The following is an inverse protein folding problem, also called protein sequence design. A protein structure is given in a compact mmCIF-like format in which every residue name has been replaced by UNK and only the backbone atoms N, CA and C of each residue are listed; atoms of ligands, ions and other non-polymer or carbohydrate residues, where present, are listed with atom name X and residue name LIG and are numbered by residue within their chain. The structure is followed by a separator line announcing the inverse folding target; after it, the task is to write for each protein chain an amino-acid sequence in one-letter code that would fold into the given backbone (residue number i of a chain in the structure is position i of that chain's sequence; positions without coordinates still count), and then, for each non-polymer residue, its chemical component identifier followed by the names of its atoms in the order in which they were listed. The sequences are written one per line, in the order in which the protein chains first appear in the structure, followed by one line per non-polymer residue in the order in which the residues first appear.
data_IF_633551330994
#
_entry.id   IF_633551330994
#
_cell.length_a   1.000
_cell.length_b   1.000
_cell.length_c   1.000
_cell.angle_alpha   90.00
_cell.angle_beta   90.00
_cell.angle_gamma   90.00
#
_symmetry.space_group_name_H-M   'P 1'
#
loop_
_entity.id
_entity.type
_entity.pdbx_description
1 polymer ?
#
# COMPACT_ATOMS: atom_id res chain seq x y z
N UNK A 1 -19.96 -0.62 7.71
CA UNK A 1 -19.94 -0.90 6.50
C UNK A 1 -20.71 -0.39 5.61
N UNK A 2 -21.97 -0.71 5.52
CA UNK A 2 -23.42 -0.46 4.60
C UNK A 2 -23.72 1.47 4.53
N UNK A 3 -22.70 1.77 5.37
CA UNK A 3 -23.32 3.24 5.26
C UNK A 3 -22.69 4.51 4.57
N UNK A 4 -20.97 3.96 4.94
CA UNK A 4 -19.72 4.60 3.95
C UNK A 4 -20.56 4.38 2.20
N UNK A 5 -20.90 3.05 1.78
CA UNK A 5 -21.14 2.55 0.84
C UNK A 5 -22.66 3.39 -0.20
N UNK A 6 -23.12 3.74 0.95
CA UNK A 6 -24.48 4.18 0.66
C UNK A 6 -24.23 5.70 0.86
N UNK A 7 -23.49 6.62 1.47
CA UNK A 7 -22.48 7.55 0.94
C UNK A 7 -21.87 7.68 -0.11
N UNK A 8 -21.09 6.93 -0.27
CA UNK A 8 -20.41 7.33 -1.80
C UNK A 8 -21.77 6.82 -2.79
N UNK A 9 -22.60 6.11 -2.77
CA UNK A 9 -23.52 6.05 -3.84
C UNK A 9 -24.44 7.49 -3.71
N UNK A 10 -25.20 7.69 -2.33
CA UNK A 10 -25.16 9.06 -2.68
C UNK A 10 -24.67 10.42 -2.99
N UNK A 11 -23.32 10.24 -2.57
CA UNK A 11 -22.34 11.61 -3.38
C UNK A 11 -22.45 11.19 -4.70
N UNK A 12 -21.85 9.96 -5.34
CA UNK A 12 -22.10 9.77 -7.07
C UNK A 12 -23.23 10.49 -7.72
N UNK A 13 -24.33 10.06 -7.53
CA UNK A 13 -26.05 10.31 -7.20
C UNK A 13 -25.84 11.88 -7.09
N UNK A 14 -25.46 12.36 -6.30
CA UNK A 14 -26.22 13.56 -6.24
C UNK A 14 -24.91 14.55 -7.24
N UNK A 15 -24.09 14.17 -7.41
CA UNK A 15 -22.89 14.68 -8.10
C UNK A 15 -23.60 14.45 -9.88
N UNK A 16 -23.80 13.25 -10.01
CA UNK A 16 -24.17 13.13 -11.39
C UNK A 16 -25.67 13.49 -11.93
N UNK A 17 -26.38 13.56 -10.93
CA UNK A 17 -27.70 14.46 -10.89
C UNK A 17 -27.72 15.56 -11.25
N UNK A 18 -26.77 16.09 -10.49
CA UNK A 18 -26.25 17.89 -10.08
C UNK A 18 -25.99 18.52 -11.33
N UNK A 19 -24.78 17.39 -12.28
CA UNK A 19 -24.78 17.60 -13.41
C UNK A 19 -25.60 17.45 -14.37
N UNK A 20 -26.52 16.60 -14.53
CA UNK A 20 -27.54 15.76 -15.51
C UNK A 20 -28.49 17.50 -15.03
N UNK A 21 -29.22 18.00 -14.24
CA UNK A 21 -29.94 19.02 -13.85
C UNK A 21 -29.62 20.63 -14.06
N UNK A 22 -27.44 20.56 -14.15
CA UNK A 22 -27.55 21.35 -14.79
C UNK A 22 -26.35 22.07 -16.21
N UNK A 23 -26.89 20.87 -16.53
CA UNK A 23 -26.81 20.44 -17.96
C UNK A 23 -28.13 20.69 -18.97
N UNK A 24 -29.52 19.85 -18.04
CA UNK A 24 -31.14 20.68 -18.41
C UNK A 24 -31.38 21.95 -18.35
N UNK A 25 -30.91 22.89 -17.13
CA UNK A 25 -30.93 23.89 -17.12
C UNK A 25 -30.28 24.67 -18.22
N UNK A 26 -29.63 24.56 -18.79
CA UNK A 26 -28.35 25.10 -19.77
C UNK A 26 -29.15 26.12 -20.58
N UNK A 27 -30.38 25.71 -21.11
CA UNK A 27 -31.42 26.09 -22.30
C UNK A 27 -31.99 27.49 -21.33
N UNK A 28 -32.39 27.95 -20.22
CA UNK A 28 -32.11 29.31 -19.51
C UNK A 28 -31.13 29.70 -19.53
N UNK A 29 -29.81 29.21 -18.51
CA UNK A 29 -29.02 29.79 -18.03
C UNK A 29 -28.43 30.62 -19.21
N UNK A 30 -27.47 29.68 -20.48
CA UNK A 30 -27.23 30.03 -21.50
C UNK A 30 -27.42 31.55 -22.21
N UNK A 31 -29.62 30.95 -22.24
CA UNK A 31 -30.34 31.95 -22.88
C UNK A 31 -29.91 34.03 -22.36
N UNK A 32 -29.83 33.42 -20.73
CA UNK A 32 -30.05 34.92 -19.71
C UNK A 32 -28.44 35.41 -20.14
N UNK A 33 -26.95 34.19 -20.31
CA UNK A 33 -25.82 34.61 -20.45
C UNK A 33 -25.95 35.72 -22.05
N UNK A 34 -26.44 34.94 -22.72
CA UNK A 34 -26.10 35.92 -24.35
C UNK A 34 -27.15 37.20 -23.76
N UNK A 35 -28.25 37.48 -23.65
CA UNK A 35 -28.69 38.37 -23.50
C UNK A 35 -28.04 39.44 -22.45
N UNK A 36 -27.25 38.81 -21.50
CA UNK A 36 -27.02 39.86 -20.60
C UNK A 36 -25.41 40.53 -21.33
N UNK A 37 -24.97 39.57 -22.61
CA UNK A 37 -23.91 40.01 -22.81
C UNK A 37 -24.07 41.26 -24.20
N UNK A 38 -25.48 41.11 -24.57
CA UNK A 38 -26.48 42.28 -25.24
C UNK A 38 -26.29 41.41 -26.46
N UNK A 39 -26.15 39.71 -26.74
CA UNK A 39 -26.11 39.17 -27.85
C UNK A 39 -27.86 38.33 -28.53
N UNK A 40 -28.48 39.00 -29.06
CA UNK A 40 -29.88 38.02 -29.36
C UNK A 40 -29.73 37.16 -30.41
N UNK A 41 -29.56 35.95 -29.70
CA UNK A 41 -29.30 35.26 -30.37
C UNK A 41 -30.47 34.79 -31.77
N UNK A 42 -30.74 35.17 -33.05
CA UNK A 42 -31.84 34.99 -33.90
C UNK A 42 -32.13 33.37 -33.98
N UNK A 43 -31.47 32.60 -33.87
CA UNK A 43 -31.76 31.27 -33.97
C UNK A 43 -31.01 30.01 -32.39
N UNK A 44 -31.58 30.51 -31.86
CA UNK A 44 -31.41 29.76 -30.08
C UNK A 44 -31.58 28.42 -30.04
N UNK A 45 -31.85 27.45 -31.15
CA UNK A 45 -32.14 26.12 -31.21
C UNK A 45 -31.23 25.79 -31.92
N UNK A 46 -30.03 26.73 -33.24
CA UNK A 46 -29.48 26.32 -34.20
C UNK A 46 -27.83 26.26 -32.72
N UNK A 47 -27.93 27.47 -32.23
CA UNK A 47 -26.76 27.53 -31.00
C UNK A 47 -27.14 26.59 -30.41
N UNK A 48 -27.79 25.98 -29.78
CA UNK A 48 -28.01 24.89 -28.52
C UNK A 48 -28.05 23.82 -29.21
N UNK A 49 -28.12 23.39 -30.64
CA UNK A 49 -27.48 21.90 -31.30
C UNK A 49 -26.25 21.82 -31.19
N UNK A 50 -25.62 23.46 -31.90
CA UNK A 50 -24.22 22.94 -31.83
C UNK A 50 -23.80 22.88 -30.67
N UNK A 51 -23.96 23.90 -29.25
CA UNK A 51 -23.33 23.39 -28.20
C UNK A 51 -24.13 22.05 -27.25
N UNK A 52 -24.64 21.64 -27.83
CA UNK A 52 -24.55 19.83 -27.54
C UNK A 52 -24.19 18.95 -28.07
N UNK A 53 -22.64 19.37 -28.10
CA UNK A 53 -21.19 18.19 -28.43
C UNK A 53 -21.28 17.22 -27.55
N UNK A 54 -22.21 15.69 -28.45
CA UNK A 54 -21.90 14.81 -27.73
C UNK A 54 -20.36 14.36 -27.57
N UNK A 55 -20.09 14.33 -26.10
CA UNK A 55 -18.63 14.66 -26.57
C UNK A 55 -18.43 12.88 -26.64
N UNK A 56 -18.03 12.89 -27.65
CA UNK A 56 -17.47 11.26 -27.82
C UNK A 56 -16.26 10.87 -27.63
N UNK A 57 -15.68 10.56 -26.50
CA UNK A 57 -14.56 10.31 -25.88
C UNK A 57 -13.88 9.61 -27.43
N UNK A 58 -13.01 10.51 -28.33
CA UNK A 58 -12.40 9.66 -29.44
C UNK A 58 -11.80 8.40 -28.81
N UNK A 59 -12.77 7.42 -29.42
CA UNK A 59 -11.82 6.23 -29.51
C UNK A 59 -10.18 5.88 -29.02
N UNK A 60 -9.75 6.02 -28.32
CA UNK A 60 -8.33 6.25 -28.15
C UNK A 60 -7.92 5.39 -28.83
N UNK A 61 -6.78 5.70 -29.60
CA UNK A 61 -6.02 4.84 -31.20
C UNK A 61 -5.66 3.40 -30.19
N UNK A 62 -6.22 2.65 -30.52
CA UNK A 62 -6.24 1.02 -30.18
C UNK A 62 -4.16 1.38 -29.27
N UNK A 63 -4.00 1.74 -28.27
CA UNK A 63 -2.78 1.16 -27.58
C UNK A 63 -1.88 0.26 -28.44
N UNK A 64 -1.16 0.44 -29.00
CA UNK A 64 0.11 -0.64 -29.63
C UNK A 64 0.58 -0.43 -28.44
N UNK A 65 1.07 -2.11 -28.42
CA UNK A 65 1.88 -2.44 -27.19
C UNK A 65 3.23 -1.99 -27.48
N UNK A 66 2.99 -0.60 -27.21
CA UNK A 66 4.74 -0.36 -27.06
C UNK A 66 5.67 -1.14 -26.17
N UNK A 67 6.28 -1.87 -26.77
CA UNK A 67 7.28 -2.29 -25.41
C UNK A 67 8.15 -1.37 -24.70
N UNK A 68 7.44 -0.21 -24.84
CA UNK A 68 8.45 0.75 -23.77
C UNK A 68 7.27 1.81 -23.07
N UNK A 69 5.78 1.38 -23.30
CA UNK A 69 4.58 1.76 -22.35
C UNK A 69 5.41 1.34 -20.84
N UNK A 70 5.75 1.64 -19.96
CA UNK A 70 5.76 1.69 -18.53
C UNK A 70 4.33 1.99 -17.93
N UNK A 71 3.16 1.65 -18.28
CA UNK A 71 1.94 1.42 -17.76
C UNK A 71 2.46 1.12 -16.24
N UNK A 72 2.22 2.40 -15.46
CA UNK A 72 2.72 3.07 -13.88
C UNK A 72 1.44 2.01 -13.05
N UNK A 73 1.88 1.02 -12.96
CA UNK A 73 1.36 -0.27 -12.01
C UNK A 73 2.08 0.38 -10.59
N UNK A 74 1.40 0.65 -9.56
CA UNK A 74 1.85 0.75 -8.29
C UNK A 74 2.24 -0.61 -7.50
N UNK A 75 2.90 -1.08 -7.20
CA UNK A 75 3.61 -2.71 -6.60
C UNK A 75 4.09 -1.70 -5.03
N UNK A 76 3.44 -2.77 -4.21
CA UNK A 76 4.65 -2.32 -3.04
C UNK A 76 5.74 -2.55 -2.87
N UNK A 77 6.32 -1.68 -2.74
CA UNK A 77 8.07 -1.12 -2.64
C UNK A 77 8.70 -2.25 -1.98
N UNK A 78 9.53 -3.18 -2.37
CA UNK A 78 10.26 -3.90 -0.99
C UNK A 78 11.69 -2.81 -0.57
N UNK A 79 11.97 -2.05 -1.05
CA UNK A 79 13.31 -1.33 -1.03
C UNK A 79 13.24 0.10 -1.13
N UNK A 80 13.73 0.96 -0.22
CA UNK A 80 13.82 2.33 -0.58
C UNK A 80 13.87 3.08 -1.35
N UNK A 81 14.92 2.09 -2.34
CA UNK A 81 15.30 3.09 -3.74
C UNK A 81 14.25 3.30 -5.01
N UNK A 82 12.59 1.38 -4.26
CA UNK A 82 11.87 1.60 -5.58
C UNK A 82 10.19 2.86 -5.17
N UNK A 83 10.88 2.44 -3.93
CA UNK A 83 9.63 3.85 -3.29
C UNK A 83 10.01 4.88 -3.65
N UNK A 84 11.36 5.55 -4.18
CA UNK A 84 11.72 7.15 -4.18
C UNK A 84 11.41 7.23 -5.54
N UNK A 85 11.68 6.04 -6.82
CA UNK A 85 11.84 5.83 -7.63
C UNK A 85 10.10 5.59 -8.58
N UNK A 86 9.35 5.18 -7.73
CA UNK A 86 7.39 5.11 -7.81
C UNK A 86 7.13 6.60 -6.96
N UNK A 87 7.54 7.19 -6.44
CA UNK A 87 7.53 8.23 -5.84
C UNK A 87 7.68 9.64 -7.13
N UNK A 88 8.90 9.69 -7.44
CA UNK A 88 9.28 10.48 -9.14
C UNK A 88 8.36 10.26 -9.94
N UNK A 89 7.74 9.01 -10.20
CA UNK A 89 7.29 8.80 -11.12
C UNK A 89 5.71 9.70 -10.77
N UNK A 90 5.09 9.51 -9.56
CA UNK A 90 4.21 9.76 -9.58
C UNK A 90 4.25 11.63 -9.28
N UNK A 91 5.14 11.92 -8.70
CA UNK A 91 4.97 13.50 -8.73
C UNK A 91 5.17 13.96 -9.97
N UNK A 92 6.15 13.60 -11.10
CA UNK A 92 5.81 13.80 -12.57
C UNK A 92 4.65 13.36 -13.37
N UNK A 93 4.11 13.11 -12.95
CA UNK A 93 2.44 12.45 -13.44
C UNK A 93 1.44 14.02 -13.04
N UNK A 94 1.84 13.99 -11.76
CA UNK A 94 0.78 15.42 -11.25
C UNK A 94 1.15 16.38 -11.41
N UNK A 95 2.71 17.02 -12.18
CA UNK A 95 2.91 18.14 -12.36
C UNK A 95 2.74 18.42 -13.93
N UNK A 96 2.60 16.97 -14.29
CA UNK A 96 2.64 17.28 -15.88
C UNK A 96 0.66 17.75 -16.02
N UNK A 97 -0.18 17.27 -14.65
CA UNK A 97 -1.62 17.40 -15.06
C UNK A 97 -1.35 18.90 -14.67
N UNK A 98 -0.97 19.73 -15.62
CA UNK A 98 -1.31 21.09 -16.20
C UNK A 98 -2.12 22.65 -14.89
N UNK A 99 -1.26 22.61 -14.72
CA UNK A 99 -1.07 24.28 -13.54
C UNK A 99 -2.39 23.71 -12.69
N UNK A 100 -2.28 22.81 -12.49
CA UNK A 100 -3.61 22.90 -10.84
C UNK A 100 -3.11 23.18 -9.33
N UNK A 101 -3.68 23.85 -9.02
CA UNK A 101 -3.36 24.78 -7.72
C UNK A 101 -3.07 23.32 -6.54
N UNK A 102 -1.90 23.61 -5.35
CA UNK A 102 -1.68 22.99 -4.82
C UNK A 102 -2.82 21.92 -4.48
N UNK A 103 -2.86 20.76 -4.91
CA UNK A 103 -3.98 19.85 -4.53
C UNK A 103 -3.80 19.20 -3.39
N UNK A 104 -4.86 18.74 -2.43
CA UNK A 104 -4.45 17.91 -1.40
C UNK A 104 -4.08 16.94 -1.49
N UNK A 105 -3.91 16.29 -2.97
CA UNK A 105 -3.84 15.15 -3.43
C UNK A 105 -1.91 15.12 -3.07
N UNK A 106 -1.32 15.95 -3.27
CA UNK A 106 -0.14 16.31 -3.19
C UNK A 106 0.30 15.79 -2.19
N UNK A 107 -0.29 16.33 -0.62
CA UNK A 107 0.45 16.31 0.85
C UNK A 107 -0.62 14.76 0.90
N UNK A 108 -1.51 14.35 0.44
CA UNK A 108 -1.75 12.46 1.05
C UNK A 108 -0.78 12.04 0.28
N UNK A 109 0.02 12.44 -1.09
CA UNK A 109 1.16 11.35 -1.89
C UNK A 109 2.49 11.58 -0.78
N UNK A 110 2.87 12.76 -0.16
CA UNK A 110 4.04 13.10 0.68
C UNK A 110 3.53 12.32 2.00
N UNK A 111 2.60 12.38 2.24
CA UNK A 111 2.16 11.61 3.85
C UNK A 111 2.56 9.68 3.12
N UNK A 112 1.94 9.77 2.19
CA UNK A 112 2.12 7.73 2.09
C UNK A 112 3.51 7.25 1.52
N UNK A 113 4.35 8.53 1.09
CA UNK A 113 5.95 8.63 0.83
C UNK A 113 6.34 7.93 2.11
N UNK A 114 5.91 9.27 3.29
CA UNK A 114 7.02 9.30 4.68
C UNK A 114 6.26 7.68 4.93
N UNK A 115 4.89 7.27 5.19
CA UNK A 115 4.39 6.46 5.66
C UNK A 115 5.06 4.82 5.44
N UNK A 116 5.33 4.51 4.44
CA UNK A 116 5.63 3.59 3.28
C UNK A 116 7.53 3.15 3.22
N UNK A 117 7.67 4.91 3.80
CA UNK A 117 9.72 4.82 4.47
C UNK A 117 9.35 3.89 5.55
N UNK A 118 8.62 4.28 6.80
CA UNK A 118 8.63 3.77 8.26
C UNK A 118 8.21 2.56 8.08
N UNK A 119 7.45 2.28 7.55
CA UNK A 119 6.82 0.61 7.12
C UNK A 119 8.13 -0.31 6.64
N UNK A 120 9.18 0.27 5.62
CA UNK A 120 10.21 -0.58 5.38
C UNK A 120 11.01 -0.28 6.27
N UNK A 121 11.41 0.75 7.06
CA UNK A 121 12.49 0.72 8.36
C UNK A 121 11.74 -0.04 9.15
N UNK A 122 11.18 -0.49 9.63
CA UNK A 122 9.87 -1.20 10.45
C UNK A 122 10.30 -2.67 10.38
N UNK A 123 9.90 -2.90 8.88
CA UNK A 123 10.15 -4.52 8.54
C UNK A 123 11.37 -4.86 8.63
N UNK A 124 12.45 -3.83 8.07
CA UNK A 124 13.93 -4.47 8.30
C UNK A 124 14.58 -4.52 9.90
N UNK A 125 13.93 -3.71 10.68
CA UNK A 125 14.12 -3.64 12.30
C UNK A 125 13.57 -5.62 12.81
N UNK A 126 12.21 -5.29 12.51
CA UNK A 126 11.60 -6.38 12.97
C UNK A 126 11.92 -7.76 12.15
N UNK A 127 12.38 -7.94 11.08
CA UNK A 127 13.47 -8.65 10.49
C UNK A 127 14.11 -9.48 11.01
N UNK A 128 15.28 -8.62 11.27
CA UNK A 128 16.70 -8.59 12.59
C UNK A 128 16.16 -9.28 13.15
N UNK A 129 15.09 -8.44 14.59
CA UNK A 129 14.70 -9.02 15.65
C UNK A 129 13.92 -10.34 15.61
N UNK A 130 13.32 -10.69 14.65
CA UNK A 130 12.73 -12.09 14.69
C UNK A 130 14.09 -12.72 14.80
N UNK A 131 14.81 -12.97 13.62
CA UNK A 131 15.78 -13.40 13.70
C UNK A 131 16.84 -13.63 14.53
N UNK A 132 16.88 -12.92 15.23
CA UNK A 132 17.80 -12.77 16.77
C UNK A 132 16.98 -13.90 17.88
N UNK A 133 15.84 -13.57 17.76
CA UNK A 133 14.70 -14.35 18.86
C UNK A 133 14.72 -15.68 18.51
N UNK A 134 14.60 -16.36 17.35
CA UNK A 134 14.77 -17.39 16.56
C UNK A 134 15.79 -18.05 17.28
N UNK A 135 16.97 -17.71 16.63
CA UNK A 135 18.69 -18.01 17.16
C UNK A 135 18.65 -18.34 18.51
N UNK A 136 18.25 -17.21 19.41
CA UNK A 136 17.92 -17.79 20.76
C UNK A 136 17.22 -18.33 21.10
N UNK A 137 15.89 -18.70 20.82
CA UNK A 137 14.96 -19.54 21.46
C UNK A 137 15.32 -21.09 20.85
N UNK A 138 15.89 -21.26 19.60
CA UNK A 138 16.65 -22.52 19.20
C UNK A 138 17.68 -23.44 20.10
N UNK A 139 18.95 -21.90 20.66
CA UNK A 139 19.80 -22.11 21.82
C UNK A 139 19.45 -22.63 23.41
N UNK A 140 18.22 -21.65 23.44
CA UNK A 140 17.55 -22.18 24.47
C UNK A 140 16.74 -23.84 24.80
N UNK A 141 16.36 -24.31 23.49
CA UNK A 141 15.55 -25.33 23.14
C UNK A 141 16.86 -26.43 23.43
N UNK A 142 18.08 -26.02 22.50
CA UNK A 142 19.08 -26.94 22.61
C UNK A 142 19.95 -27.01 24.20
N UNK A 143 20.27 -25.89 24.67
CA UNK A 143 20.23 -26.37 25.92
C UNK A 143 19.17 -27.00 27.12
N UNK A 144 18.04 -26.75 26.67
CA UNK A 144 17.29 -27.39 27.62
C UNK A 144 17.33 -28.99 27.32
N UNK A 145 17.11 -29.52 25.80
CA UNK A 145 17.43 -31.01 25.36
C UNK A 145 18.92 -31.21 25.88
N UNK A 146 19.76 -31.07 26.11
CA UNK A 146 21.16 -31.15 26.85
C UNK A 146 21.09 -31.57 28.26
N UNK A 147 20.25 -30.76 29.10
CA UNK A 147 19.72 -30.76 30.35
C UNK A 147 18.71 -31.71 30.83
N UNK A 148 18.10 -31.59 29.70
CA UNK A 148 16.73 -33.14 30.09
C UNK A 148 17.53 -34.50 29.56
N UNK A 149 18.14 -34.83 28.78
CA UNK A 149 19.39 -36.09 28.41
C UNK A 149 19.67 -36.31 30.00
N UNK A 150 19.25 -37.29 30.58
CA UNK A 150 19.91 -38.00 31.16
C UNK A 150 21.22 -38.00 31.09
N UNK A 151 22.63 -38.22 31.63
CA UNK A 151 23.93 -38.38 31.45
C UNK A 151 23.29 -39.83 31.97
N UNK A 152 23.90 -40.90 30.93
CA UNK A 152 23.46 -42.45 31.28
C UNK A 152 25.22 -42.53 32.12
N UNK A 153 25.23 -43.00 33.48
CA UNK A 153 26.46 -43.75 34.11
C UNK A 153 26.44 -44.59 33.80
N UNK A 154 27.66 -44.55 32.43
CA UNK A 154 27.63 -45.66 32.19
C UNK A 154 28.78 -47.00 32.57
N UNK A 155 29.63 -45.94 33.17
CA UNK A 155 30.77 -46.70 33.71
C UNK A 155 30.79 -45.93 35.58
N UNK A 156 29.66 -45.68 36.28
CA UNK A 156 29.63 -45.10 37.41
C UNK A 156 30.04 -46.77 38.72
N UNK A 157 30.82 -46.43 39.33
CA UNK A 157 31.27 -47.48 40.11
C UNK A 157 29.90 -47.75 41.31
N UNK A 158 28.73 -48.72 40.70
CA UNK A 158 28.25 -49.23 41.92
C UNK A 158 28.61 -49.13 43.43
N UNK A 159 27.56 -48.95 44.51
CA UNK A 159 27.77 -48.59 45.96
C UNK A 159 28.74 -50.13 46.30
N UNK A 160 28.25 -51.05 46.00
CA UNK A 160 28.82 -52.31 46.52
C UNK A 160 30.32 -52.29 45.75
N UNK A 161 30.55 -52.23 44.23
CA UNK A 161 32.04 -52.14 44.16
C UNK A 161 32.65 -51.16 44.76
N UNK A 162 32.28 -49.64 45.31
CA UNK A 162 33.14 -49.00 45.97
C UNK A 162 33.11 -49.18 47.28
N UNK A 163 32.35 -50.02 47.91
CA UNK A 163 32.66 -50.64 49.19
C UNK A 163 33.70 -51.58 49.40
N UNK A 164 33.85 -52.52 48.08
CA UNK A 164 34.64 -53.54 47.61
C UNK A 164 35.85 -53.10 47.64
N UNK A 165 36.03 -52.51 46.65
CA UNK A 165 37.93 -51.59 46.32
C UNK A 165 37.67 -51.25 48.04
N UNK A 166 37.36 -50.02 48.85
CA UNK A 166 37.70 -49.81 49.78
C UNK A 166 38.08 -51.02 50.93
N UNK A 167 37.59 -52.01 50.65
CA UNK A 167 37.76 -53.00 52.09
C UNK A 167 39.28 -53.57 51.52
N UNK A 168 39.71 -53.79 50.09
CA UNK A 168 40.38 -54.27 49.73
C UNK A 168 42.02 -53.28 49.85
N UNK A 169 41.79 -51.96 50.03
CA UNK A 169 42.85 -51.14 50.30
C UNK A 169 42.85 -51.07 52.14
N UNK A 170 42.06 -51.83 52.49
CA UNK A 170 42.27 -51.78 54.23
C UNK A 170 43.00 -53.42 54.86
N UNK A 171 43.53 -54.09 53.88
CA UNK A 171 44.00 -55.51 54.38
C UNK A 171 45.69 -55.11 54.47
N UNK A 172 46.37 -55.39 55.57
CA UNK A 172 47.68 -55.39 56.13
C UNK A 172 48.33 -56.54 55.00
N UNK A 173 49.21 -56.63 54.43
CA UNK A 173 49.98 -56.90 53.52
C UNK A 173 49.87 -58.26 54.37
#
# INVERSE_FOLDING_TARGET
MLDILQCLKCIYSCFVNNLLEVFQSTNSTIKNSFIASGLVSLYTERVLNKLNISLQTPISPSSRPSSRSSQFTPKISRTVTQLFKQASLLKNLLDRRLYSPPSPIKTVIDQMIKNSYLFLYSTALLTEDNANLRMANEKMIKKRNRSTKRISCAEGLTIEEAIQLAEQLNQPE
#
